data_IF_039218820149
#
_entry.id   IF_039218820149
#
_cell.length_a   1.000
_cell.length_b   1.000
_cell.length_c   1.000
_cell.angle_alpha   90.00
_cell.angle_beta   90.00
_cell.angle_gamma   90.00
#
_symmetry.space_group_name_H-M   'P 1'
#
loop_
_entity.id
_entity.type
_entity.pdbx_description
1 polymer ?
#
# COMPACT_ATOMS: atom_id res chain seq x y z
N UNK A 1 21.06 -9.99 20.62
CA UNK A 1 22.59 -9.44 20.41
C UNK A 1 23.55 -10.29 19.68
N UNK A 2 23.40 -11.69 19.96
CA UNK A 2 24.22 -12.72 19.29
C UNK A 2 24.29 -12.71 17.22
N UNK A 3 22.99 -12.12 17.10
CA UNK A 3 22.39 -12.49 15.45
C UNK A 3 23.25 -11.05 14.90
N UNK A 4 23.49 -10.27 15.33
CA UNK A 4 23.69 -9.12 15.19
C UNK A 4 25.17 -8.79 15.37
N UNK A 5 25.57 -9.78 16.07
CA UNK A 5 27.43 -9.58 15.78
C UNK A 5 27.56 -10.65 14.70
N UNK A 6 26.45 -11.77 14.87
CA UNK A 6 27.32 -12.30 13.07
C UNK A 6 26.93 -12.16 11.99
N UNK A 7 26.05 -10.55 12.06
CA UNK A 7 25.62 -10.18 11.08
C UNK A 7 26.60 -8.82 10.57
N UNK A 8 27.10 -7.98 11.48
CA UNK A 8 28.32 -7.51 11.69
C UNK A 8 29.59 -7.94 11.14
N UNK A 9 29.97 -9.39 11.68
CA UNK A 9 30.97 -9.65 11.44
C UNK A 9 30.77 -10.56 9.59
N UNK A 10 29.93 -10.81 9.08
CA UNK A 10 29.74 -11.23 7.92
C UNK A 10 30.01 -9.84 6.83
N UNK A 11 29.40 -8.71 7.27
CA UNK A 11 30.25 -7.16 7.12
C UNK A 11 31.32 -7.30 6.72
N UNK A 12 31.83 -7.22 7.78
CA UNK A 12 33.32 -6.88 8.10
C UNK A 12 34.60 -8.01 7.21
N UNK A 13 33.95 -8.92 6.94
CA UNK A 13 34.50 -10.52 6.15
C UNK A 13 34.04 -9.93 4.56
N UNK A 14 32.79 -9.82 4.13
CA UNK A 14 32.32 -9.14 2.48
C UNK A 14 33.54 -7.73 2.77
N UNK A 15 33.43 -6.77 3.08
CA UNK A 15 34.70 -5.64 2.63
C UNK A 15 35.93 -5.74 2.99
N UNK A 16 36.40 -6.67 3.54
CA UNK A 16 37.69 -7.04 3.64
C UNK A 16 38.13 -8.02 2.45
N UNK A 17 36.81 -9.00 1.98
CA UNK A 17 36.83 -9.69 0.52
C UNK A 17 36.94 -8.76 -0.19
N UNK A 18 36.36 -7.69 -0.46
CA UNK A 18 36.45 -6.71 -1.59
C UNK A 18 37.37 -5.79 -1.57
N UNK A 19 37.97 -5.04 -0.15
CA UNK A 19 38.29 -4.10 -0.31
C UNK A 19 40.01 -4.42 -0.36
N UNK A 20 40.44 -5.31 0.56
CA UNK A 20 41.74 -5.65 0.78
C UNK A 20 42.06 -6.56 0.11
N UNK A 21 41.37 -7.91 -0.55
CA UNK A 21 41.71 -8.83 -1.42
C UNK A 21 41.41 -8.57 -2.90
N UNK A 22 40.34 -7.72 -3.17
CA UNK A 22 40.24 -7.60 -4.43
C UNK A 22 39.00 -8.56 -4.91
N UNK A 23 38.57 -9.29 -4.40
CA UNK A 23 37.27 -10.19 -4.60
C UNK A 23 36.41 -9.83 -4.99
N UNK A 24 35.78 -10.11 -6.54
CA UNK A 24 33.99 -10.27 -6.83
C UNK A 24 33.23 -10.90 -5.90
N UNK A 25 32.89 -9.76 -5.27
CA UNK A 25 31.39 -10.61 -4.08
C UNK A 25 30.43 -11.16 -4.88
N UNK A 26 30.10 -12.80 -5.16
CA UNK A 26 28.57 -12.55 -5.84
C UNK A 26 27.84 -11.99 -4.65
N UNK A 27 26.27 -12.03 -6.35
CA UNK A 27 25.84 -10.99 -5.74
C UNK A 27 24.24 -11.98 -4.50
N UNK A 28 24.63 -13.19 -4.43
CA UNK A 28 23.91 -13.62 -3.67
C UNK A 28 24.73 -13.98 -2.06
N UNK A 29 25.58 -12.79 -2.06
CA UNK A 29 26.46 -13.20 -0.94
C UNK A 29 26.33 -11.59 -0.17
N UNK A 30 25.74 -10.45 -0.67
CA UNK A 30 25.74 -9.23 -0.76
C UNK A 30 24.92 -8.71 0.33
N UNK A 31 24.94 -8.53 1.36
CA UNK A 31 23.92 -8.24 2.57
C UNK A 31 23.30 -6.59 2.26
N UNK A 32 23.64 -5.94 1.42
CA UNK A 32 22.73 -4.91 0.98
C UNK A 32 22.38 -5.22 -0.69
N UNK A 33 22.15 -6.14 -1.37
CA UNK A 33 21.88 -6.16 -2.46
C UNK A 33 20.38 -6.29 -2.69
N UNK A 34 20.09 -5.45 -3.95
CA UNK A 34 18.74 -5.65 -4.25
C UNK A 34 17.82 -6.96 -4.72
N UNK A 35 18.59 -8.43 -4.71
CA UNK A 35 18.06 -9.42 -4.92
C UNK A 35 17.77 -10.04 -3.65
N UNK A 36 19.05 -9.91 -2.43
CA UNK A 36 18.87 -10.48 -1.40
C UNK A 36 17.77 -10.36 -0.19
N UNK A 37 17.05 -8.98 -0.51
CA UNK A 37 16.08 -8.70 0.01
C UNK A 37 16.48 -7.79 1.12
N UNK A 38 17.19 -8.05 2.42
CA UNK A 38 17.99 -7.67 3.26
C UNK A 38 18.92 -6.33 2.68
N UNK A 39 18.45 -5.39 3.79
CA UNK A 39 18.67 -3.91 3.59
C UNK A 39 19.02 -2.75 4.54
N UNK A 40 18.99 -3.51 5.95
CA UNK A 40 19.10 -2.90 7.25
C UNK A 40 20.06 -3.97 8.19
N UNK A 41 20.68 -3.78 8.62
CA UNK A 41 21.22 -4.60 10.19
C UNK A 41 20.74 -4.37 10.82
N UNK A 42 20.17 -3.34 11.38
CA UNK A 42 18.91 -3.06 12.42
C UNK A 42 17.97 -3.73 12.44
N UNK A 43 17.02 -3.17 11.06
CA UNK A 43 15.81 -3.75 10.87
C UNK A 43 15.79 -4.42 9.34
N UNK A 44 15.81 -6.03 9.86
CA UNK A 44 16.21 -6.62 8.47
C UNK A 44 14.83 -7.17 8.00
N UNK A 45 13.55 -6.51 8.45
CA UNK A 45 12.56 -6.75 7.79
C UNK A 45 11.98 -5.37 6.47
N UNK A 46 13.07 -4.29 6.25
CA UNK A 46 12.99 -3.11 5.75
C UNK A 46 13.34 -3.73 4.14
N UNK A 47 12.65 -3.17 3.22
CA UNK A 47 12.78 -3.56 1.95
C UNK A 47 13.12 -2.36 1.43
N UNK A 48 13.47 -2.56 0.14
CA UNK A 48 13.85 -1.55 -0.86
C UNK A 48 12.47 -1.46 -1.88
N UNK A 49 12.25 0.01 -1.88
CA UNK A 49 10.76 -0.01 -2.95
C UNK A 49 11.43 1.07 -3.99
N UNK A 50 11.55 0.03 -4.82
CA UNK A 50 11.81 1.23 -6.04
C UNK A 50 10.53 1.70 -6.45
N UNK A 51 10.98 3.56 -6.61
CA UNK A 51 9.50 4.29 -7.20
C UNK A 51 9.61 4.30 -8.50
N UNK A 52 10.45 3.96 -9.22
CA UNK A 52 10.40 4.45 -10.27
C UNK A 52 10.41 5.74 -11.07
N UNK A 53 10.62 6.72 -10.14
CA UNK A 53 11.11 7.85 -9.63
C UNK A 53 12.81 8.46 -10.22
N UNK A 54 12.49 9.99 -10.78
CA UNK A 54 14.58 9.65 -11.48
C UNK A 54 14.72 10.33 -9.49
N UNK A 55 14.18 10.91 -8.53
CA UNK A 55 14.96 10.82 -7.20
C UNK A 55 13.98 11.05 -6.16
N UNK A 56 13.62 10.65 -5.20
CA UNK A 56 14.41 9.13 -4.97
C UNK A 56 14.07 8.03 -5.56
N UNK A 57 15.04 7.35 -6.34
CA UNK A 57 14.85 6.15 -6.98
C UNK A 57 14.29 5.04 -6.22
N UNK A 58 14.54 4.71 -4.82
CA UNK A 58 15.02 3.95 -3.99
C UNK A 58 14.19 4.53 -2.56
N UNK A 59 12.97 3.91 -2.07
CA UNK A 59 13.03 4.40 -0.87
C UNK A 59 12.73 2.93 0.19
N UNK A 60 13.57 3.10 1.67
CA UNK A 60 13.90 2.39 2.19
C UNK A 60 12.19 2.14 3.01
N UNK A 61 11.73 1.05 3.56
CA UNK A 61 10.72 0.87 3.96
C UNK A 61 9.66 -0.61 4.05
N UNK A 62 8.40 -0.84 4.17
CA UNK A 62 7.75 -1.69 3.90
C UNK A 62 6.25 -0.99 3.28
N UNK A 63 5.92 -2.01 2.17
CA UNK A 63 4.77 -1.63 1.90
C UNK A 63 3.89 -2.26 2.35
N UNK A 64 2.33 -1.14 2.58
CA UNK A 64 1.46 -1.34 3.48
C UNK A 64 0.31 -0.55 2.32
N UNK A 65 -0.54 -2.01 1.54
CA UNK A 65 -1.53 -1.69 0.86
C UNK A 65 -2.70 -1.18 1.74
N UNK A 66 -3.59 -0.19 1.00
CA UNK A 66 -5.07 0.12 2.05
C UNK A 66 -6.07 -0.63 1.00
N UNK A 67 -7.21 -0.47 1.39
CA UNK A 67 -8.88 -0.45 0.72
C UNK A 67 -9.38 0.29 1.37
N UNK A 68 -9.80 1.71 0.46
CA UNK A 68 -11.31 2.13 1.04
C UNK A 68 -12.14 1.90 0.71
N UNK A 69 -13.26 2.53 1.38
CA UNK A 69 -14.75 2.72 1.17
C UNK A 69 -15.32 3.71 0.06
N UNK A 70 -16.78 3.83 -0.30
CA UNK A 70 -16.85 5.52 -1.19
C UNK A 70 -16.76 6.16 -0.08
N UNK A 71 -16.58 6.03 1.55
CA UNK A 71 -17.02 7.01 2.22
C UNK A 71 -15.27 7.73 2.50
N UNK A 72 -14.14 7.10 1.66
CA UNK A 72 -12.68 7.53 2.02
C UNK A 72 -12.21 6.96 3.31
N UNK A 73 -13.27 5.35 3.99
CA UNK A 73 -12.55 4.97 5.11
C UNK A 73 -12.10 3.82 5.10
N UNK A 74 -11.00 3.53 5.52
CA UNK A 74 -10.09 2.33 5.73
C UNK A 74 -10.66 1.04 5.52
N UNK A 75 -10.99 0.31 5.20
CA UNK A 75 -12.06 -1.17 5.51
C UNK A 75 -11.09 -2.07 5.44
N UNK A 76 -9.77 -2.31 4.75
CA UNK A 76 -8.91 -3.01 5.32
C UNK A 76 -7.43 -2.74 4.70
N UNK A 77 -6.60 -3.16 5.46
CA UNK A 77 -5.20 -3.33 4.83
C UNK A 77 -4.15 -3.50 5.07
N UNK A 78 -2.90 -4.11 4.92
CA UNK A 78 -2.23 -5.24 4.37
C UNK A 78 -0.77 -4.66 4.79
N UNK A 79 0.13 -5.10 5.62
CA UNK A 79 1.65 -4.99 5.57
C UNK A 79 1.96 -6.07 4.63
N UNK A 80 2.60 -6.10 3.89
CA UNK A 80 3.01 -6.67 2.68
C UNK A 80 4.38 -7.34 2.83
N UNK A 81 4.79 -8.89 2.92
CA UNK A 81 6.15 -9.17 2.85
C UNK A 81 7.07 -9.79 2.02
N UNK A 82 7.60 -9.10 1.78
CA UNK A 82 8.21 -9.60 0.09
C UNK A 82 7.24 -9.99 -0.64
N UNK A 83 6.57 -8.85 -1.31
CA UNK A 83 5.16 -10.07 -1.98
C UNK A 83 4.84 -9.05 -3.09
N UNK A 84 5.04 -9.29 -4.32
CA UNK A 84 4.05 -8.19 -5.39
C UNK A 84 2.86 -8.12 -5.08
N UNK A 85 2.31 -6.83 -5.34
CA UNK A 85 0.94 -6.33 -5.43
C UNK A 85 -0.54 -6.79 -6.31
N UNK A 86 0.25 -8.06 -7.22
CA UNK A 86 -0.51 -8.94 -7.88
C UNK A 86 -0.52 -10.07 -7.04
N UNK A 87 0.22 -10.22 -6.07
CA UNK A 87 0.03 -11.47 -5.33
C UNK A 87 -0.62 -11.38 -4.21
N UNK A 88 -1.23 -10.41 -3.55
CA UNK A 88 -2.20 -10.31 -2.56
C UNK A 88 -3.41 -9.60 -2.60
N UNK A 89 -3.83 -9.77 -4.62
CA UNK A 89 -5.25 -9.79 -4.94
C UNK A 89 -6.11 -10.98 -4.14
N UNK A 90 -5.81 -12.35 -3.98
CA UNK A 90 -6.69 -13.33 -3.74
C UNK A 90 -7.40 -13.27 -1.98
N UNK A 91 -6.04 -12.50 -1.31
CA UNK A 91 -6.39 -12.70 -0.10
C UNK A 91 -7.30 -11.92 0.56
N UNK A 92 -7.14 -10.23 -0.16
CA UNK A 92 -7.67 -8.97 -0.38
C UNK A 92 -9.49 -9.52 -0.54
N UNK A 93 -9.32 -9.94 -1.48
CA UNK A 93 -10.62 -10.78 -2.36
C UNK A 93 -11.76 -11.62 -1.62
N UNK A 94 -11.29 -12.32 -1.12
CA UNK A 94 -11.66 -13.54 0.59
C UNK A 94 -11.80 -12.31 1.67
N UNK A 95 -11.14 -11.86 2.02
CA UNK A 95 -11.12 -10.98 3.22
C UNK A 95 -12.18 -9.99 3.12
N UNK A 96 -12.18 -9.20 2.32
CA UNK A 96 -13.47 -8.33 2.05
C UNK A 96 -14.70 -8.51 1.57
N UNK A 97 -14.66 -9.90 0.47
CA UNK A 97 -16.38 -9.99 0.04
C UNK A 97 -16.79 -10.89 1.36
N UNK A 98 -16.20 -11.26 1.99
CA UNK A 98 -16.32 -12.04 3.37
C UNK A 98 -17.22 -11.05 4.30
N UNK A 99 -16.68 -9.90 4.16
CA UNK A 99 -17.39 -8.64 5.16
C UNK A 99 -18.53 -7.44 4.27
N UNK A 100 -18.48 -7.15 3.04
CA UNK A 100 -18.78 -6.47 2.59
C UNK A 100 -19.47 -6.85 1.19
N UNK A 101 -20.72 -5.96 0.96
CA UNK A 101 -21.29 -6.54 -0.17
C UNK A 101 -20.30 -5.66 -1.68
N UNK A 102 -19.38 -6.02 -2.22
CA UNK A 102 -18.79 -5.20 -3.00
C UNK A 102 -19.17 -4.91 -4.62
N UNK A 103 -20.15 -3.96 -5.12
CA UNK A 103 -20.35 -3.32 -6.49
C UNK A 103 -19.51 -3.00 -7.19
N UNK A 104 -18.39 -2.41 -6.85
CA UNK A 104 -17.01 -2.23 -7.91
C UNK A 104 -16.09 -1.98 -7.09
N UNK A 105 -14.75 -2.37 -7.40
CA UNK A 105 -13.32 -2.35 -7.15
C UNK A 105 -12.40 -1.66 -7.95
N UNK A 106 -11.61 -0.42 -7.38
CA UNK A 106 -10.74 -0.03 -8.27
C UNK A 106 -8.70 -0.39 -7.68
N UNK A 107 -8.28 -1.04 -8.74
CA UNK A 107 -7.30 -1.29 -8.42
C UNK A 107 -5.56 -0.10 -9.25
N UNK A 108 -4.56 -0.15 -8.56
CA UNK A 108 -3.40 0.09 -9.42
C UNK A 108 -3.14 -0.42 -10.11
N UNK A 109 -2.07 0.38 -11.03
CA UNK A 109 -1.72 -1.27 -12.17
C UNK A 109 -1.20 -2.46 -11.72
N UNK A 110 0.02 -1.90 -10.23
CA UNK A 110 0.78 -3.34 -10.29
C UNK A 110 -0.41 -4.31 -9.80
N UNK A 111 -1.53 -4.27 -9.35
CA UNK A 111 -1.66 -5.60 -9.17
C UNK A 111 -2.45 -6.34 -10.24
N UNK A 112 -2.04 -5.78 -11.25
CA UNK A 112 -2.48 -6.42 -12.76
C UNK A 112 -2.05 -7.73 -12.83
N UNK A 113 -2.56 -9.09 -12.96
CA UNK A 113 -2.31 -10.35 -13.57
C UNK A 113 -3.63 -10.64 -14.62
N UNK A 114 -3.87 -11.86 -15.21
CA UNK A 114 -4.93 -12.35 -15.82
C UNK A 114 -5.42 -13.17 -14.87
N UNK A 115 -5.12 -13.82 -13.97
CA UNK A 115 -5.67 -14.51 -13.03
C UNK A 115 -6.55 -13.81 -12.06
N UNK A 116 -5.79 -12.65 -11.37
CA UNK A 116 -6.27 -11.83 -10.63
C UNK A 116 -7.57 -10.80 -11.55
N UNK A 117 -7.40 -10.63 -12.77
CA UNK A 117 -8.78 -10.25 -13.48
C UNK A 117 -9.67 -11.19 -13.49
N UNK A 118 -9.49 -12.82 -13.47
CA UNK A 118 -10.44 -13.10 -13.79
C UNK A 118 -11.08 -13.87 -11.79
N UNK A 119 -10.40 -13.83 -11.21
CA UNK A 119 -11.37 -13.88 -9.79
C UNK A 119 -11.83 -12.66 -9.63
N UNK A 120 -11.63 -11.48 -9.80
CA UNK A 120 -12.17 -10.10 -9.46
C UNK A 120 -13.69 -10.30 -10.12
N UNK A 121 -13.50 -10.74 -11.41
CA UNK A 121 -14.93 -10.62 -12.44
C UNK A 121 -15.64 -11.76 -12.51
N UNK A 122 -15.47 -12.75 -11.66
CA UNK A 122 -15.90 -13.74 -10.62
C UNK A 122 -17.04 -13.14 -9.86
N UNK A 123 -16.59 -11.79 -8.76
CA UNK A 123 -16.76 -12.22 -7.51
C UNK A 123 -17.37 -10.54 -7.56
N UNK A 124 -16.93 -9.64 -8.64
CA UNK A 124 -17.53 -8.33 -8.51
C UNK A 124 -17.75 -7.84 -9.72
N UNK A 125 -19.32 -7.06 -9.80
CA UNK A 125 -19.70 -6.70 -11.34
C UNK A 125 -19.08 -5.79 -12.14
N UNK A 126 -18.65 -4.58 -11.05
CA UNK A 126 -17.73 -3.58 -11.80
C UNK A 126 -16.09 -3.57 -11.59
N UNK A 127 -15.02 -4.23 -12.35
CA UNK A 127 -13.67 -4.24 -11.87
C UNK A 127 -12.93 -3.08 -12.57
N UNK A 128 -11.95 -2.06 -11.95
CA UNK A 128 -11.42 -1.41 -12.36
C UNK A 128 -9.76 -2.01 -12.34
N UNK A 129 -9.21 -2.53 -13.04
CA UNK A 129 -8.13 -3.06 -13.02
C UNK A 129 -7.27 -2.80 -14.29
N UNK A 130 -6.47 -1.51 -14.10
CA UNK A 130 -6.04 -1.08 -15.24
C UNK A 130 -4.68 -2.07 -15.96
N UNK A 131 -4.51 -2.64 -17.17
CA UNK A 131 -3.65 -3.29 -17.28
C UNK A 131 -1.90 -2.69 -17.36
N UNK A 132 -1.05 -3.38 -16.86
CA UNK A 132 0.34 -3.15 -17.09
C UNK A 132 1.08 -3.70 -18.79
N UNK A 133 1.73 -2.41 -18.94
CA UNK A 133 1.88 -2.64 -20.54
C UNK A 133 1.37 -2.30 -21.40
N UNK A 134 1.25 -2.74 -22.98
CA UNK A 134 0.57 -3.17 -23.95
C UNK A 134 -0.84 -3.80 -23.78
N UNK A 135 -2.19 -2.78 -24.11
CA UNK A 135 -3.09 -3.01 -24.35
C UNK A 135 -3.76 -3.90 -25.37
N UNK A 136 -4.05 -5.29 -25.53
CA UNK A 136 -5.05 -5.69 -26.61
C UNK A 136 -6.50 -4.79 -27.11
N UNK A 137 -7.23 -4.77 -28.04
CA UNK A 137 -7.87 -3.99 -28.97
C UNK A 137 -9.35 -4.09 -27.71
N UNK A 138 -9.48 -5.47 -27.34
CA UNK A 138 -10.81 -5.39 -26.30
C UNK A 138 -10.34 -4.84 -25.11
N UNK A 139 -9.24 -5.13 -24.24
CA UNK A 139 -8.80 -3.78 -22.89
C UNK A 139 -9.22 -2.77 -23.49
N UNK A 140 -8.52 -2.46 -24.29
CA UNK A 140 -8.49 -0.92 -24.55
C UNK A 140 -9.65 -0.43 -24.96
N UNK A 141 -10.89 -0.84 -25.28
CA UNK A 141 -12.11 -1.11 -25.44
C UNK A 141 -12.99 -0.88 -24.33
N UNK A 142 -12.35 -1.69 -23.59
CA UNK A 142 -12.82 -1.62 -22.13
C UNK A 142 -12.73 -0.65 -20.81
N UNK A 143 -11.44 -0.26 -21.47
CA UNK A 143 -10.59 0.61 -20.46
C UNK A 143 -10.86 2.12 -21.43
N UNK A 144 -11.67 2.36 -22.39
CA UNK A 144 -11.97 3.79 -23.05
C UNK A 144 -13.53 3.92 -22.61
N UNK A 145 -14.07 2.87 -22.23
CA UNK A 145 -15.67 2.99 -21.26
C UNK A 145 -15.69 3.83 -20.50
N UNK A 146 -16.96 5.14 -20.53
CA UNK A 146 -16.84 6.39 -19.69
C UNK A 146 -16.82 5.68 -18.27
N UNK A 147 -17.88 4.20 -17.82
CA UNK A 147 -17.98 3.76 -16.64
C UNK A 147 -16.67 3.46 -15.68
N UNK A 148 -15.53 3.22 -17.05
CA UNK A 148 -14.48 2.54 -16.39
C UNK A 148 -13.55 3.59 -15.84
N UNK A 149 -13.46 4.64 -16.66
CA UNK A 149 -13.01 5.60 -16.68
C UNK A 149 -13.40 6.85 -15.30
N UNK A 150 -14.59 6.85 -15.32
CA UNK A 150 -15.11 7.25 -13.93
C UNK A 150 -15.01 6.39 -12.51
N UNK A 151 -14.35 5.43 -13.06
CA UNK A 151 -14.39 5.04 -11.35
C UNK A 151 -13.16 4.70 -10.86
N UNK A 152 -12.46 4.92 -12.15
CA UNK A 152 -10.58 4.68 -12.57
C UNK A 152 -10.21 6.16 -11.88
N UNK A 153 -11.10 7.24 -11.90
CA UNK A 153 -10.63 8.41 -11.69
C UNK A 153 -10.90 8.25 -10.37
N UNK A 154 -12.40 7.67 -9.46
CA UNK A 154 -12.35 7.88 -8.16
C UNK A 154 -11.06 7.09 -7.76
N UNK A 155 -10.35 6.25 -8.04
CA UNK A 155 -9.20 5.62 -7.41
C UNK A 155 -8.39 6.68 -6.66
N UNK A 156 -8.24 8.04 -7.47
CA UNK A 156 -7.35 9.11 -7.20
C UNK A 156 -7.64 9.42 -5.65
N UNK A 157 -8.36 9.46 -5.21
CA UNK A 157 -8.82 9.76 -3.78
C UNK A 157 -8.28 8.19 -2.90
N UNK A 158 -7.80 7.46 -2.91
CA UNK A 158 -6.90 6.36 -2.57
C UNK A 158 -5.27 7.34 -2.19
N UNK A 159 -5.01 7.64 -3.22
CA UNK A 159 -3.51 8.60 -3.09
C UNK A 159 -3.57 9.47 -2.60
N UNK A 160 -4.88 10.14 -2.19
CA UNK A 160 -5.15 11.31 -0.88
C UNK A 160 -4.94 10.77 0.29
N UNK A 161 -5.68 9.53 0.47
CA UNK A 161 -6.33 8.97 1.52
C UNK A 161 -4.77 8.41 2.29
N UNK A 162 -3.48 7.85 1.58
CA UNK A 162 -1.85 7.16 2.05
C UNK A 162 -1.51 8.65 2.20
N UNK A 163 -1.11 9.88 1.04
CA UNK A 163 -0.83 10.59 1.66
C UNK A 163 -1.29 11.70 2.72
N UNK A 164 -2.83 11.65 3.31
CA UNK A 164 -2.94 12.03 4.71
C UNK A 164 -2.44 11.23 5.92
N UNK A 165 -2.39 9.66 5.42
CA UNK A 165 -1.33 8.90 6.74
C UNK A 165 -0.14 8.98 6.56
N UNK A 166 0.60 9.16 5.56
CA UNK A 166 2.24 9.71 5.51
C UNK A 166 1.97 11.14 6.78
N UNK A 167 1.41 12.19 6.05
CA UNK A 167 1.36 13.47 6.71
C UNK A 167 1.25 13.27 8.43
N UNK A 168 0.07 12.36 8.35
CA UNK A 168 -0.22 11.94 10.20
C UNK A 168 1.08 11.38 10.65
N UNK A 169 1.96 10.84 10.31
CA UNK A 169 2.94 10.14 10.70
C UNK A 169 3.71 8.79 10.15
N UNK A 170 2.99 8.44 9.20
CA UNK A 170 2.94 6.68 8.69
C UNK A 170 4.18 6.77 8.17
N UNK A 171 4.62 7.69 7.42
CA UNK A 171 5.80 8.01 6.26
C UNK A 171 7.31 7.87 7.59
N UNK A 172 7.45 8.00 9.11
CA UNK A 172 8.38 7.76 9.44
C UNK A 172 8.06 6.82 10.70
N UNK A 173 8.71 5.73 10.99
CA UNK A 173 7.91 4.89 12.04
C UNK A 173 9.03 5.17 13.08
N UNK A 174 8.48 5.30 14.12
CA UNK A 174 9.50 6.58 15.48
C UNK A 174 10.00 4.82 16.36
N UNK A 175 9.17 3.70 16.18
CA UNK A 175 9.57 2.73 17.15
C UNK A 175 10.28 1.23 16.23
N UNK A 176 11.16 0.42 16.42
CA UNK A 176 11.96 -0.72 16.36
C UNK A 176 10.85 -2.10 16.54
N UNK A 177 11.57 -2.60 15.54
CA UNK A 177 11.07 -4.39 15.06
C UNK A 177 9.38 -4.05 14.34
N UNK A 178 9.48 -5.37 13.47
CA UNK A 178 8.50 -5.74 12.96
C UNK A 178 6.98 -5.84 13.40
N UNK A 179 6.83 -6.11 13.98
CA UNK A 179 5.93 -6.31 15.27
C UNK A 179 5.16 -4.86 15.61
N UNK A 180 5.89 -4.22 16.27
CA UNK A 180 5.68 -3.00 16.58
C UNK A 180 5.41 -2.03 15.38
N UNK A 181 5.78 -2.00 14.22
CA UNK A 181 5.64 -2.06 12.59
C UNK A 181 3.97 -2.11 12.51
N UNK A 182 3.71 -3.02 12.62
CA UNK A 182 2.17 -3.92 12.23
C UNK A 182 1.25 -2.74 13.32
N UNK A 183 1.85 -3.03 14.24
CA UNK A 183 0.68 -2.39 15.69
C UNK A 183 0.57 -0.58 15.12
N UNK A 184 1.57 -0.11 15.26
CA UNK A 184 1.77 0.90 14.67
C UNK A 184 0.88 1.50 13.38
N UNK A 185 1.00 0.78 12.06
CA UNK A 185 0.57 0.61 11.46
C UNK A 185 -1.33 0.73 11.47
N UNK A 186 -1.63 -0.11 12.04
CA UNK A 186 -3.05 -0.54 13.08
C UNK A 186 -3.49 0.60 13.50
N UNK A 187 -2.65 1.34 14.37
CA UNK A 187 -3.32 2.77 15.20
C UNK A 187 -3.51 3.62 14.23
N UNK A 188 -2.39 4.09 13.00
CA UNK A 188 -2.94 4.77 12.52
C UNK A 188 -3.80 4.50 11.10
N UNK A 189 -4.23 3.57 10.71
CA UNK A 189 -5.11 3.06 10.35
C UNK A 189 -6.83 3.53 10.97
N UNK A 190 -6.82 2.97 12.02
CA UNK A 190 -7.53 3.11 13.54
C UNK A 190 -7.85 4.55 13.81
N UNK A 191 -6.42 6.19 13.98
CA UNK A 191 -7.36 7.10 14.19
C UNK A 191 -7.30 7.75 12.88
N UNK A 192 -6.89 7.62 11.34
CA UNK A 192 -7.34 7.73 10.87
C UNK A 192 -8.95 7.95 10.29
N UNK A 193 -9.63 6.95 10.47
CA UNK A 193 -10.83 5.83 10.48
C UNK A 193 -11.88 7.12 11.35
N UNK A 194 -11.51 7.10 13.04
CA UNK A 194 -11.62 8.00 13.61
C UNK A 194 -12.28 9.25 13.63
N UNK A 195 -10.80 9.87 13.00
CA UNK A 195 -10.82 11.74 12.35
C UNK A 195 -12.05 11.66 11.13
N UNK A 196 -12.01 10.58 10.62
CA UNK A 196 -12.53 10.90 9.07
C UNK A 196 -14.35 10.59 9.66
N UNK A 197 -14.82 9.86 10.55
CA UNK A 197 -15.89 9.51 11.21
C UNK A 197 -16.68 10.96 12.32
N UNK A 198 -15.58 11.42 12.67
CA UNK A 198 -15.73 12.79 13.69
C UNK A 198 -16.05 13.78 12.88
N UNK A 199 -15.10 13.89 11.55
CA UNK A 199 -15.49 14.95 10.76
C UNK A 199 -16.79 15.11 10.29
N UNK A 200 -17.32 13.77 9.77
CA UNK A 200 -18.64 13.76 9.10
C UNK A 200 -19.69 13.69 10.55
N UNK A 201 -19.39 13.28 11.37
CA UNK A 201 -20.63 13.90 12.57
C UNK A 201 -20.23 15.31 12.84
N UNK A 202 -19.90 15.87 12.84
CA UNK A 202 -19.49 17.48 13.19
C UNK A 202 -20.01 18.22 11.86
N UNK A 203 -20.23 17.51 10.48
CA UNK A 203 -20.91 18.44 9.36
C UNK A 203 -22.04 18.15 9.75
N UNK A 204 -22.49 16.92 10.03
CA UNK A 204 -23.97 17.13 10.09
C UNK A 204 -24.39 17.26 10.82
N UNK A 205 -24.04 17.51 11.96
CA UNK A 205 -24.69 18.12 13.09
C UNK A 205 -24.81 19.89 12.95
N UNK A 206 -23.57 20.08 12.27
CA UNK A 206 -23.23 21.60 11.78
C UNK A 206 -24.75 22.04 10.72
N UNK A 207 -25.42 21.33 9.96
CA UNK A 207 -25.92 21.21 8.63
C UNK A 207 -27.53 20.72 9.22
N UNK A 208 -27.36 20.64 10.32
CA UNK A 208 -29.29 19.88 11.30
C UNK A 208 -29.21 21.56 12.02
N UNK A 209 -28.28 22.07 12.96
CA UNK A 209 -28.46 23.20 13.36
C UNK A 209 -28.33 24.14 12.22
N UNK A 210 -28.05 24.48 11.18
CA UNK A 210 -28.46 25.51 10.51
C UNK A 210 -29.50 25.19 9.83
N UNK A 211 -30.04 24.27 8.89
CA UNK A 211 -31.63 24.34 9.21
C UNK A 211 -32.47 23.82 9.71
N UNK A 212 -32.24 23.93 11.34
CA UNK A 212 -33.30 24.35 12.57
C UNK A 212 -33.36 25.86 12.42
N UNK A 213 -32.63 26.52 12.16
CA UNK A 213 -32.18 28.03 12.72
C UNK A 213 -33.10 28.64 11.01
N UNK A 214 -32.60 28.21 9.92
CA UNK A 214 -33.26 28.83 8.89
C UNK A 214 -35.16 28.57 9.00
N UNK A 215 -35.65 27.08 9.58
CA UNK A 215 -37.00 27.28 9.70
C UNK A 215 -37.32 27.93 11.21
N UNK A 216 -36.81 28.16 11.62
CA UNK A 216 -37.16 29.36 13.05
C UNK A 216 -37.18 31.15 12.23
N UNK A 217 -36.63 31.06 11.31
CA UNK A 217 -36.61 32.79 10.88
C UNK A 217 -37.77 32.89 9.63
N UNK A 218 -38.28 31.96 9.06
CA UNK A 218 -39.10 32.16 8.26
C UNK A 218 -40.65 31.67 8.87
#
# INVERSE_FOLDING_TARGET
MERFIELMQKHIDLVDRRIMKGETIPHSEKLFSLSAGRRSIFEQYTEWVAKGKKRPSVELGKKVGITTDQYNLIVDYQVMENQADSQVVPLLVERTISKFTVYSWSFDKGYWNKENKKLLSENIEMVVLPKKGKCNKEETTEQSTKLFRKFRHKHSAVESNINELENSGLDRYPDRGYDHFKRYVSLAVSAYNLRRIGAELIARERKRKEACLSRKAA
#
